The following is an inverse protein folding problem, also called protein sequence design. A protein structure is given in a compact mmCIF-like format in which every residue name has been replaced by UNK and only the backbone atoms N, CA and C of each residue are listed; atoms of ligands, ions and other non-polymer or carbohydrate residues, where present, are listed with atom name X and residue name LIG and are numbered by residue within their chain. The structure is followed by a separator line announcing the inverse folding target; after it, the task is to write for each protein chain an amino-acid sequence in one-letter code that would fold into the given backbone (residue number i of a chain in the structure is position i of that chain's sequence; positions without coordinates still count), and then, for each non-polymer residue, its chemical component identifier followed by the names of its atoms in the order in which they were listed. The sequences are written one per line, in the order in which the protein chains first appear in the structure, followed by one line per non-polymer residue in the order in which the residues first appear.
data_IF_451969466229
#
_entry.id   IF_451969466229
#
_cell.length_a   1.000
_cell.length_b   1.000
_cell.length_c   1.000
_cell.angle_alpha   90.00
_cell.angle_beta   90.00
_cell.angle_gamma   90.00
#
_symmetry.space_group_name_H-M   'P 1'
#
loop_
_entity.id
_entity.type
_entity.pdbx_description
1 polymer ?
#
# COMPACT_ATOMS: atom_id res chain seq x y z
N UNK A 1 15.24 -5.95 -24.11
CA UNK A 1 15.01 -6.45 -25.19
C UNK A 1 15.16 -5.60 -26.25
N UNK A 2 14.92 -4.37 -26.65
CA UNK A 2 15.32 -3.69 -28.15
C UNK A 2 16.67 -3.59 -27.83
N UNK A 3 17.97 -3.62 -27.01
CA UNK A 3 19.73 -3.68 -27.56
C UNK A 3 19.86 -4.43 -27.81
N UNK A 4 19.02 -6.10 -27.74
CA UNK A 4 19.44 -7.10 -27.98
C UNK A 4 19.23 -7.87 -29.27
N UNK A 5 18.33 -7.37 -29.69
CA UNK A 5 17.94 -7.24 -31.45
C UNK A 5 18.64 -6.65 -31.98
N UNK A 6 19.17 -5.45 -31.68
CA UNK A 6 19.80 -4.50 -32.29
C UNK A 6 21.25 -5.08 -32.70
N UNK A 7 21.87 -5.76 -31.32
CA UNK A 7 23.36 -6.63 -31.35
C UNK A 7 23.12 -7.46 -32.42
N UNK A 8 22.19 -8.34 -32.70
CA UNK A 8 21.92 -9.80 -33.75
C UNK A 8 21.66 -8.94 -35.18
N UNK A 9 20.70 -7.89 -35.59
CA UNK A 9 20.72 -7.30 -36.77
C UNK A 9 22.04 -6.50 -37.58
N UNK A 10 22.67 -5.90 -36.20
CA UNK A 10 24.36 -5.34 -36.11
C UNK A 10 25.32 -6.86 -36.92
N UNK A 11 24.93 -7.61 -36.39
CA UNK A 11 25.91 -9.03 -36.91
C UNK A 11 25.65 -10.06 -38.17
N UNK A 12 24.30 -9.81 -38.41
CA UNK A 12 24.02 -10.25 -39.82
C UNK A 12 24.24 -9.13 -40.78
N UNK A 13 24.38 -7.68 -40.03
CA UNK A 13 24.56 -6.76 -41.26
C UNK A 13 26.09 -6.65 -41.43
N UNK A 14 26.82 -7.13 -40.83
CA UNK A 14 28.63 -6.59 -40.98
C UNK A 14 28.74 -8.27 -41.74
N UNK A 15 28.18 -9.35 -41.31
CA UNK A 15 28.25 -9.95 -42.24
C UNK A 15 27.96 -10.52 -43.59
N UNK A 16 26.55 -9.60 -44.14
CA UNK A 16 26.60 -9.86 -45.41
C UNK A 16 27.21 -8.59 -46.52
N UNK A 17 27.66 -7.55 -45.86
CA UNK A 17 29.07 -6.83 -46.39
C UNK A 17 30.19 -7.40 -45.98
N UNK A 18 30.63 -8.18 -45.56
CA UNK A 18 31.91 -9.26 -45.46
C UNK A 18 31.77 -9.78 -46.59
N UNK A 19 30.59 -10.56 -47.03
CA UNK A 19 30.68 -11.33 -48.52
C UNK A 19 30.99 -10.91 -49.69
N UNK A 20 30.39 -9.97 -49.66
CA UNK A 20 30.53 -7.93 -51.02
C UNK A 20 31.80 -8.23 -51.27
N UNK A 21 32.56 -8.15 -50.16
CA UNK A 21 34.16 -7.19 -50.58
C UNK A 21 35.24 -8.56 -51.16
N UNK A 22 35.04 -9.86 -50.67
CA UNK A 22 35.50 -10.48 -51.13
C UNK A 22 35.53 -11.33 -52.46
N UNK A 23 34.72 -10.93 -52.90
CA UNK A 23 34.76 -11.48 -54.69
C UNK A 23 34.71 -10.51 -55.11
N UNK A 24 34.85 -8.92 -54.96
CA UNK A 24 35.32 -7.84 -55.75
C UNK A 24 36.80 -7.73 -55.90
N UNK A 25 37.39 -8.46 -54.78
CA UNK A 25 38.98 -8.48 -54.99
C UNK A 25 39.76 -9.49 -55.46
N UNK A 26 39.06 -10.85 -55.51
CA UNK A 26 39.30 -11.39 -56.11
C UNK A 26 39.23 -11.53 -58.18
N UNK A 27 37.78 -11.11 -58.49
CA UNK A 27 37.95 -10.50 -59.93
C UNK A 27 39.11 -9.44 -60.56
N UNK A 28 39.71 -8.40 -59.00
CA UNK A 28 40.78 -7.06 -59.66
C UNK A 28 41.95 -8.27 -59.53
N UNK A 29 42.14 -9.38 -59.04
CA UNK A 29 43.65 -9.80 -58.93
C UNK A 29 43.66 -10.77 -60.09
N UNK A 30 42.24 -11.38 -60.68
CA UNK A 30 42.20 -12.18 -61.99
C UNK A 30 42.66 -11.36 -63.28
N UNK A 31 42.67 -10.39 -63.43
CA UNK A 31 42.21 -9.47 -64.27
C UNK A 31 44.26 -8.41 -64.82
N UNK A 32 44.33 -8.45 -63.08
CA UNK A 32 45.94 -7.69 -62.92
C UNK A 32 46.87 -8.75 -63.80
N UNK A 33 46.66 -10.17 -63.29
CA UNK A 33 47.42 -10.98 -63.29
C UNK A 33 46.96 -11.96 -65.06
N UNK A 34 46.26 -11.67 -65.56
CA UNK A 34 46.07 -11.92 -67.12
C UNK A 34 46.38 -10.84 -68.11
N UNK A 35 46.96 -9.58 -67.35
CA UNK A 35 47.71 -8.37 -68.12
C UNK A 35 48.82 -8.70 -67.97
N UNK A 36 49.98 -9.32 -67.03
CA UNK A 36 50.74 -10.06 -66.92
C UNK A 36 51.70 -11.13 -67.71
N UNK A 37 50.95 -11.89 -68.03
CA UNK A 37 51.35 -13.27 -68.32
C UNK A 37 51.12 -13.64 -70.20
N UNK A 38 51.56 -12.63 -70.76
CA UNK A 38 51.52 -12.72 -72.31
C UNK A 38 52.83 -12.39 -72.70
N UNK A 39 53.74 -12.92 -72.02
CA UNK A 39 55.46 -13.28 -72.49
C UNK A 39 55.52 -14.51 -70.85
N UNK A 40 55.95 -15.33 -72.01
CA UNK A 40 56.94 -16.38 -70.81
C UNK A 40 56.29 -17.86 -70.20
N UNK A 41 56.37 -18.79 -70.59
CA UNK A 41 56.90 -20.40 -70.24
C UNK A 41 55.62 -21.09 -69.88
N UNK A 42 54.63 -21.32 -70.58
CA UNK A 42 53.30 -22.52 -70.24
C UNK A 42 53.12 -23.99 -69.34
N UNK A 43 54.52 -24.18 -68.49
CA UNK A 43 54.48 -25.34 -68.06
C UNK A 43 54.58 -24.90 -66.39
N UNK A 44 55.31 -23.87 -65.89
CA UNK A 44 54.96 -23.67 -64.49
C UNK A 44 53.68 -22.64 -64.29
N UNK A 45 52.62 -22.22 -65.35
CA UNK A 45 51.91 -21.55 -65.19
C UNK A 45 50.73 -22.55 -64.79
N UNK A 46 50.71 -24.00 -65.62
CA UNK A 46 49.52 -25.06 -65.16
C UNK A 46 49.85 -25.62 -64.17
N UNK A 47 51.01 -25.85 -63.49
CA UNK A 47 51.66 -25.98 -61.93
C UNK A 47 50.77 -25.10 -60.84
N UNK A 48 51.09 -24.31 -60.95
CA UNK A 48 50.74 -22.92 -59.76
C UNK A 48 49.25 -22.59 -60.08
N UNK A 49 48.37 -22.71 -61.36
CA UNK A 49 47.25 -22.76 -62.01
C UNK A 49 46.44 -23.49 -61.21
N UNK A 50 47.05 -25.18 -61.33
CA UNK A 50 46.03 -26.28 -60.48
C UNK A 50 46.52 -26.17 -59.23
N UNK A 51 47.55 -25.28 -58.23
CA UNK A 51 47.66 -25.15 -56.84
C UNK A 51 46.80 -24.09 -56.46
N UNK A 52 46.49 -23.00 -57.23
CA UNK A 52 45.40 -22.22 -57.04
C UNK A 52 44.20 -22.85 -56.93
N UNK A 53 43.73 -23.31 -57.95
CA UNK A 53 42.72 -23.91 -57.88
C UNK A 53 42.35 -24.62 -56.82
N UNK A 54 43.00 -26.02 -56.44
CA UNK A 54 42.67 -26.61 -55.01
C UNK A 54 42.45 -25.33 -54.05
N UNK A 55 43.77 -24.59 -54.20
CA UNK A 55 42.99 -23.85 -52.65
C UNK A 55 42.08 -22.92 -52.66
N UNK A 56 41.66 -22.28 -53.91
CA UNK A 56 40.22 -21.68 -54.09
C UNK A 56 39.39 -22.88 -53.81
N UNK A 57 39.12 -23.58 -54.00
CA UNK A 57 38.03 -25.26 -53.65
C UNK A 57 38.63 -25.35 -52.32
N UNK A 58 39.49 -25.57 -51.71
CA UNK A 58 39.53 -25.68 -50.43
C UNK A 58 39.27 -24.26 -49.17
N UNK A 59 39.24 -23.34 -49.76
CA UNK A 59 38.85 -22.20 -49.25
C UNK A 59 37.60 -21.69 -49.52
N UNK A 60 36.53 -22.28 -50.55
CA UNK A 60 35.32 -22.51 -51.08
C UNK A 60 34.36 -23.55 -50.26
N UNK A 61 35.27 -24.56 -49.87
CA UNK A 61 34.96 -25.82 -49.40
C UNK A 61 34.59 -25.41 -47.59
N UNK A 62 35.69 -24.66 -47.08
CA UNK A 62 35.58 -24.04 -45.38
C UNK A 62 34.53 -23.02 -45.46
N UNK A 63 34.54 -21.63 -46.63
CA UNK A 63 33.72 -20.77 -46.44
C UNK A 63 32.27 -21.50 -46.67
N UNK A 64 31.71 -22.41 -47.18
CA UNK A 64 30.47 -23.30 -47.27
C UNK A 64 29.91 -23.78 -45.99
N UNK A 65 30.82 -24.88 -45.63
CA UNK A 65 30.85 -25.21 -44.46
C UNK A 65 30.20 -24.06 -43.14
N UNK A 66 31.55 -23.25 -42.98
CA UNK A 66 30.97 -22.31 -41.53
C UNK A 66 29.79 -21.09 -41.94
N UNK A 67 29.24 -21.39 -43.51
CA UNK A 67 27.95 -20.19 -44.05
C UNK A 67 27.02 -21.62 -43.00
N UNK A 68 26.82 -22.64 -43.46
CA UNK A 68 25.84 -23.93 -42.71
C UNK A 68 25.48 -23.90 -41.12
N UNK A 69 26.75 -24.14 -40.65
CA UNK A 69 26.81 -24.02 -39.22
C UNK A 69 26.49 -22.95 -38.41
N UNK A 70 26.93 -21.75 -38.97
CA UNK A 70 25.76 -20.35 -38.33
C UNK A 70 24.25 -20.48 -38.62
N UNK A 71 23.67 -20.97 -40.20
CA UNK A 71 22.31 -20.79 -40.26
C UNK A 71 21.92 -21.99 -39.07
N UNK A 72 22.52 -23.07 -39.23
CA UNK A 72 22.02 -23.86 -38.40
C UNK A 72 21.99 -23.45 -36.46
N UNK A 73 22.78 -22.74 -36.45
CA UNK A 73 22.95 -21.90 -35.01
C UNK A 73 22.00 -20.96 -35.22
N UNK A 74 21.58 -20.00 -36.10
CA UNK A 74 20.89 -18.95 -35.93
C UNK A 74 19.34 -19.95 -35.79
N UNK A 75 19.30 -21.15 -36.72
CA UNK A 75 18.12 -21.49 -36.18
C UNK A 75 17.65 -21.89 -34.98
N UNK A 76 18.77 -22.54 -34.35
CA UNK A 76 18.53 -23.54 -33.21
C UNK A 76 18.15 -22.48 -32.50
N UNK A 77 19.06 -21.09 -32.29
CA UNK A 77 18.82 -20.05 -31.39
C UNK A 77 16.93 -19.67 -31.79
N UNK A 78 16.89 -19.59 -33.16
CA UNK A 78 15.42 -19.02 -33.07
C UNK A 78 14.27 -19.64 -32.79
N UNK A 79 15.09 -21.07 -32.30
CA UNK A 79 13.67 -22.06 -31.84
C UNK A 79 13.58 -21.60 -30.38
N UNK A 80 14.98 -21.56 -29.63
CA UNK A 80 15.05 -21.33 -28.38
C UNK A 80 14.47 -20.55 -27.70
N UNK A 81 15.05 -18.81 -28.10
CA UNK A 81 14.31 -17.50 -27.56
C UNK A 81 13.22 -17.41 -27.22
N UNK A 82 12.18 -17.95 -28.16
CA UNK A 82 10.64 -17.89 -27.85
C UNK A 82 10.17 -18.55 -26.82
N UNK A 83 10.90 -19.80 -26.49
CA UNK A 83 10.53 -20.51 -25.39
C UNK A 83 11.05 -19.81 -24.33
N UNK A 84 12.26 -19.81 -24.04
CA UNK A 84 12.72 -18.72 -22.87
C UNK A 84 11.90 -17.22 -22.74
N UNK A 85 11.52 -16.72 -23.08
CA UNK A 85 10.73 -15.49 -23.24
C UNK A 85 9.22 -15.79 -22.67
N UNK A 86 8.56 -16.98 -23.05
CA UNK A 86 7.41 -17.35 -22.53
C UNK A 86 7.44 -18.30 -21.10
N UNK A 87 8.82 -18.64 -20.74
CA UNK A 87 8.96 -19.33 -19.73
C UNK A 87 8.82 -18.28 -18.87
N UNK A 88 9.42 -17.04 -18.92
CA UNK A 88 10.00 -15.90 -18.12
C UNK A 88 8.54 -15.15 -18.18
N UNK A 89 7.73 -15.14 -19.13
CA UNK A 89 6.51 -14.42 -18.33
C UNK A 89 5.09 -15.32 -17.80
N UNK A 90 5.36 -16.46 -18.10
CA UNK A 90 4.43 -17.50 -17.03
C UNK A 90 5.20 -17.67 -15.75
N UNK A 91 6.77 -17.12 -15.64
CA UNK A 91 7.01 -17.23 -13.93
C UNK A 91 6.81 -15.64 -13.22
N UNK A 92 6.98 -14.74 -13.98
CA UNK A 92 6.32 -13.47 -13.64
C UNK A 92 4.46 -13.71 -13.21
N UNK A 93 3.93 -13.69 -13.95
CA UNK A 93 2.79 -13.90 -14.04
C UNK A 93 2.39 -14.71 -12.68
N UNK A 94 3.08 -15.87 -12.17
CA UNK A 94 2.60 -16.70 -11.27
C UNK A 94 2.93 -15.91 -9.91
N UNK A 95 4.09 -15.14 -9.81
CA UNK A 95 4.94 -14.62 -9.02
C UNK A 95 3.84 -13.46 -8.21
N UNK A 96 3.42 -12.68 -9.30
CA UNK A 96 2.71 -11.69 -8.96
C UNK A 96 1.05 -12.10 -8.31
N UNK A 97 0.55 -13.61 -9.15
CA UNK A 97 -0.74 -13.74 -8.87
C UNK A 97 -0.41 -14.16 -7.12
N UNK A 98 0.53 -14.95 -7.00
CA UNK A 98 0.68 -15.31 -5.64
C UNK A 98 1.18 -14.36 -4.34
N UNK A 99 1.78 -13.27 -4.61
CA UNK A 99 1.65 -11.82 -3.91
C UNK A 99 0.55 -10.84 -3.51
N UNK A 100 -0.72 -11.10 -5.44
CA UNK A 100 -1.44 -10.14 -4.77
C UNK A 100 -2.63 -10.97 -3.30
N UNK A 101 -2.61 -12.85 -3.73
CA UNK A 101 -3.21 -13.61 -3.43
C UNK A 101 -2.39 -13.60 -1.33
N UNK A 102 -1.40 -13.45 -1.48
CA UNK A 102 -0.69 -13.15 0.06
C UNK A 102 -1.16 -11.60 0.11
N UNK A 103 -1.29 -10.73 -0.10
CA UNK A 103 -1.67 -9.44 0.06
C UNK A 103 -3.16 -9.51 0.52
N UNK A 104 -3.85 -9.96 -0.43
CA UNK A 104 -5.47 -10.17 0.04
C UNK A 104 -5.13 -11.31 1.15
N UNK A 105 -4.84 -11.88 1.77
CA UNK A 105 -5.01 -12.75 3.12
C UNK A 105 -4.83 -12.21 3.87
N UNK A 106 -3.62 -11.24 3.87
CA UNK A 106 -3.18 -10.25 4.73
C UNK A 106 -4.24 -9.82 5.08
N UNK A 107 -4.74 -8.51 3.74
CA UNK A 107 -5.85 -7.65 4.44
C UNK A 107 -7.04 -8.34 4.62
N UNK A 108 -7.43 -9.34 4.11
CA UNK A 108 -8.88 -9.83 4.91
C UNK A 108 -8.72 -10.66 6.30
N UNK A 109 -7.41 -10.69 6.92
CA UNK A 109 -7.17 -11.23 8.11
C UNK A 109 -7.37 -9.65 8.83
N UNK A 110 -6.33 -8.68 8.61
CA UNK A 110 -6.12 -8.00 9.52
C UNK A 110 -7.78 -6.92 9.19
N UNK A 111 -8.46 -7.16 8.56
CA UNK A 111 -10.06 -6.37 8.58
C UNK A 111 -10.85 -7.14 9.36
N UNK A 112 -10.51 -8.91 9.72
CA UNK A 112 -11.47 -9.50 10.79
C UNK A 112 -11.01 -9.07 12.01
N UNK A 113 -9.95 -8.93 12.11
CA UNK A 113 -9.01 -8.66 13.48
C UNK A 113 -9.87 -7.21 13.47
N UNK A 114 -9.73 -5.94 12.85
CA UNK A 114 -10.17 -4.90 12.69
C UNK A 114 -12.04 -5.04 13.43
N UNK A 115 -12.82 -5.55 12.49
CA UNK A 115 -14.31 -5.94 12.80
C UNK A 115 -14.81 -6.40 13.91
N UNK A 116 -13.69 -7.57 14.65
CA UNK A 116 -13.76 -7.85 15.96
C UNK A 116 -13.57 -6.92 17.04
N UNK A 117 -12.58 -6.15 16.60
CA UNK A 117 -12.29 -5.14 17.80
C UNK A 117 -13.47 -3.98 18.26
N UNK A 118 -14.00 -3.44 16.71
CA UNK A 118 -15.37 -3.03 16.55
C UNK A 118 -16.57 -3.33 17.46
N UNK A 119 -16.58 -4.59 17.31
CA UNK A 119 -17.53 -5.83 17.94
C UNK A 119 -17.41 -5.34 19.36
N UNK A 120 -16.21 -5.64 19.76
CA UNK A 120 -15.91 -5.79 21.33
C UNK A 120 -15.64 -4.65 21.73
N UNK A 121 -15.75 -3.28 20.94
CA UNK A 121 -15.80 -1.89 21.40
C UNK A 121 -17.48 -1.84 21.52
N UNK A 122 -18.48 -2.35 20.69
CA UNK A 122 -19.06 -1.98 20.77
C UNK A 122 -20.19 -2.30 21.74
N UNK A 123 -19.86 -3.76 21.97
CA UNK A 123 -20.48 -4.65 22.61
C UNK A 123 -20.04 -4.17 24.65
N UNK A 124 -19.11 -3.52 24.83
CA UNK A 124 -18.62 -2.77 26.30
C UNK A 124 -19.61 -1.21 26.31
N UNK A 125 -19.54 -0.43 24.66
CA UNK A 125 -20.40 0.48 24.77
C UNK A 125 -21.86 0.47 25.19
N UNK A 126 -22.22 -0.78 24.74
CA UNK A 126 -24.31 -0.81 25.24
C UNK A 126 -24.11 -1.45 26.57
N UNK A 127 -23.06 -2.06 27.24
CA UNK A 127 -23.08 -2.44 28.36
C UNK A 127 -22.82 -1.45 29.33
N UNK A 128 -21.78 -0.38 28.86
CA UNK A 128 -21.66 0.91 29.37
C UNK A 128 -22.93 2.11 29.45
N UNK A 129 -23.33 2.33 28.53
CA UNK A 129 -25.00 2.45 28.39
C UNK A 129 -26.09 2.33 29.28
N UNK A 130 -25.82 0.55 29.52
CA UNK A 130 -27.31 0.36 30.57
C UNK A 130 -27.06 0.28 31.72
N UNK A 131 -25.35 0.58 32.03
CA UNK A 131 -25.59 0.50 33.59
C UNK A 131 -25.57 2.56 33.67
N UNK A 132 -25.06 3.40 33.06
CA UNK A 132 -25.43 3.89 33.08
C UNK A 132 -26.59 4.82 33.36
N UNK A 133 -27.65 4.41 32.51
CA UNK A 133 -29.00 5.04 32.85
C UNK A 133 -29.94 4.11 33.50
N UNK A 134 -29.03 3.25 34.15
CA UNK A 134 -29.62 2.49 35.67
C UNK A 134 -28.91 3.59 36.60
N UNK A 135 -27.89 4.15 36.38
CA UNK A 135 -27.49 4.97 37.57
C UNK A 135 -28.28 6.67 37.50
N UNK A 136 -28.76 6.56 36.34
CA UNK A 136 -29.46 8.01 36.46
C UNK A 136 -30.87 7.52 36.91
N UNK A 137 -31.83 6.43 36.79
CA UNK A 137 -32.71 6.26 37.38
C UNK A 137 -32.47 6.18 38.86
N UNK A 138 -31.44 5.41 39.11
CA UNK A 138 -30.94 5.71 41.02
C UNK A 138 -30.98 6.71 41.39
N UNK A 139 -30.06 7.58 40.81
CA UNK A 139 -30.04 9.00 41.07
C UNK A 139 -31.78 10.15 41.34
N UNK A 140 -32.46 9.36 40.26
CA UNK A 140 -33.68 10.55 40.40
C UNK A 140 -34.43 9.82 41.08
N UNK A 141 -34.50 8.24 41.11
CA UNK A 141 -35.18 8.10 42.82
C UNK A 141 -34.37 8.64 44.17
N UNK A 142 -33.29 8.24 44.47
CA UNK A 142 -32.85 8.70 45.46
C UNK A 142 -33.01 10.69 45.90
N UNK A 143 -33.03 11.05 44.51
CA UNK A 143 -33.27 12.48 44.46
C UNK A 143 -35.09 12.79 45.20
N UNK A 144 -35.70 12.09 44.57
CA UNK A 144 -37.58 11.81 44.47
C UNK A 144 -37.49 11.60 46.16
N UNK A 145 -36.93 10.36 46.88
CA UNK A 145 -36.95 10.76 48.03
C UNK A 145 -36.67 11.31 48.81
N UNK A 146 -35.50 11.91 48.77
CA UNK A 146 -34.63 12.46 49.41
C UNK A 146 -35.91 14.40 49.68
N UNK A 147 -36.70 14.62 48.82
CA UNK A 147 -37.40 15.80 49.01
C UNK A 147 -38.62 15.50 49.26
N UNK A 148 -39.38 13.88 49.43
CA UNK A 148 -40.46 13.50 49.87
C UNK A 148 -40.92 13.89 51.17
N UNK A 149 -42.30 14.53 51.40
CA UNK A 149 -42.43 14.83 52.43
C UNK A 149 -42.60 14.11 53.39
N UNK A 150 -43.07 12.92 53.15
CA UNK A 150 -43.65 11.49 54.10
C UNK A 150 -42.42 10.87 54.60
N UNK A 151 -40.99 11.45 53.94
CA UNK A 151 -39.71 10.02 54.08
C UNK A 151 -38.52 11.87 54.96
N UNK A 152 -39.21 12.44 55.24
CA UNK A 152 -38.46 14.03 55.69
C UNK A 152 -38.58 13.86 57.28
N UNK A 153 -40.45 13.49 57.23
CA UNK A 153 -40.57 13.64 58.66
C UNK A 153 -39.94 12.27 59.92
N UNK A 154 -39.23 11.79 58.97
CA UNK A 154 -38.27 10.77 59.91
C UNK A 154 -36.69 10.54 59.64
N UNK A 155 -36.24 11.80 60.74
CA UNK A 155 -34.61 12.41 60.49
C UNK A 155 -33.91 10.96 60.42
N UNK A 156 -34.05 9.98 61.02
CA UNK A 156 -32.99 9.12 60.72
C UNK A 156 -33.00 8.22 59.39
N UNK A 157 -33.98 8.09 58.17
CA UNK A 157 -34.32 7.76 57.78
C UNK A 157 -34.18 8.65 56.31
N UNK A 158 -34.35 10.00 57.19
CA UNK A 158 -33.95 11.59 55.99
C UNK A 158 -32.18 11.04 55.72
N UNK A 159 -31.79 10.94 57.05
CA UNK A 159 -30.39 11.19 57.10
C UNK A 159 -29.64 9.63 56.46
N UNK A 160 -29.74 8.92 56.25
CA UNK A 160 -29.67 7.61 55.31
C UNK A 160 -29.46 7.69 54.09
N UNK A 161 -30.64 8.35 53.84
CA UNK A 161 -31.14 8.51 52.04
C UNK A 161 -30.09 9.58 51.58
N UNK A 162 -29.90 10.84 52.07
CA UNK A 162 -28.92 12.19 51.98
C UNK A 162 -27.31 11.68 52.04
N UNK A 163 -26.98 10.55 52.88
CA UNK A 163 -25.78 10.20 52.95
C UNK A 163 -25.75 8.94 51.51
N UNK A 164 -26.42 8.29 51.19
CA UNK A 164 -26.78 7.34 49.87
C UNK A 164 -26.95 7.94 48.68
N UNK A 165 -27.73 9.47 49.31
CA UNK A 165 -27.54 10.17 47.79
C UNK A 165 -26.04 11.08 47.84
N UNK A 166 -25.30 11.59 48.34
CA UNK A 166 -24.54 12.10 48.07
C UNK A 166 -22.96 11.06 48.40
N UNK A 167 -23.23 9.90 48.73
CA UNK A 167 -22.29 8.85 47.91
C UNK A 167 -22.57 8.52 47.13
N UNK A 168 -23.30 8.18 46.42
CA UNK A 168 -23.77 7.67 45.31
C UNK A 168 -23.44 9.02 43.75
N UNK A 169 -23.72 10.04 44.08
CA UNK A 169 -23.37 11.31 43.50
C UNK A 169 -21.87 10.83 43.50
N UNK A 170 -20.87 11.12 44.61
CA UNK A 170 -19.69 11.21 44.98
C UNK A 170 -19.37 10.45 43.93
N UNK A 171 -19.45 8.84 43.68
CA UNK A 171 -18.89 7.63 43.50
C UNK A 171 -19.68 7.07 41.85
N UNK A 172 -20.65 8.07 41.22
CA UNK A 172 -20.89 7.38 40.17
C UNK A 172 -20.69 8.37 38.87
N UNK A 173 -19.75 9.87 39.47
CA UNK A 173 -19.56 10.65 38.87
C UNK A 173 -17.85 10.18 37.53
N UNK A 174 -17.94 10.53 36.61
CA UNK A 174 -16.62 10.25 35.81
C UNK A 174 -16.41 11.44 35.87
N UNK A 175 -14.96 11.32 36.51
CA UNK A 175 -14.21 12.64 36.44
C UNK A 175 -12.93 12.05 34.96
N UNK A 176 -13.82 12.98 33.66
CA UNK A 176 -12.73 13.05 32.91
C UNK A 176 -11.54 13.47 32.46
N UNK A 177 -11.30 14.51 33.44
CA UNK A 177 -9.63 14.81 34.27
C UNK A 177 -8.82 13.88 34.35
N UNK A 178 -9.23 12.89 34.94
CA UNK A 178 -8.30 11.62 34.88
C UNK A 178 -8.14 10.70 33.50
N UNK A 179 -9.33 10.69 33.24
CA UNK A 179 -9.63 9.81 31.82
C UNK A 179 -8.97 10.32 30.61
N UNK A 180 -9.38 11.49 30.05
CA UNK A 180 -8.99 12.60 29.21
C UNK A 180 -7.79 13.39 29.20
N UNK A 181 -6.21 12.59 29.59
CA UNK A 181 -5.20 13.14 29.69
C UNK A 181 -4.77 13.68 28.19
N UNK A 182 -4.39 14.39 27.74
CA UNK A 182 -3.91 15.28 26.46
C UNK A 182 -3.06 14.32 25.66
N UNK A 183 -2.21 13.46 26.36
CA UNK A 183 -1.45 12.64 25.46
C UNK A 183 -2.47 11.39 24.65
N UNK A 184 -3.90 10.94 25.55
CA UNK A 184 -4.80 10.15 24.98
C UNK A 184 -5.70 10.96 23.91
N UNK A 185 -5.78 12.33 24.36
CA UNK A 185 -6.58 13.79 23.02
C UNK A 185 -5.58 13.08 22.22
N UNK A 186 -4.49 13.77 22.11
CA UNK A 186 -3.79 13.07 20.54
C UNK A 186 -3.93 12.18 20.14
N UNK A 187 -4.29 10.71 20.66
CA UNK A 187 -4.24 9.36 20.55
C UNK A 187 -5.41 9.24 19.42
N UNK A 188 -6.69 9.87 20.13
CA UNK A 188 -8.02 10.10 19.90
C UNK A 188 -8.57 10.68 18.29
N UNK A 189 -7.67 11.91 19.00
CA UNK A 189 -8.31 13.26 17.84
C UNK A 189 -7.21 13.59 16.70
N UNK A 190 -5.44 13.34 17.05
CA UNK A 190 -4.62 13.62 16.15
C UNK A 190 -4.19 14.77 16.02
N UNK A 191 -4.81 15.63 17.20
CA UNK A 191 -4.62 17.09 17.66
C UNK A 191 -3.84 17.37 18.38
N UNK A 192 -2.14 17.83 17.99
CA UNK A 192 -1.40 18.86 19.22
C UNK A 192 -2.04 20.12 19.87
N UNK A 193 -2.26 20.43 20.45
CA UNK A 193 -2.93 21.49 21.01
C UNK A 193 -1.32 22.23 21.52
N UNK A 194 -1.46 23.14 20.98
CA UNK A 194 -0.15 24.43 20.97
C UNK A 194 0.03 24.75 22.77
N UNK A 195 -1.11 25.02 23.21
CA UNK A 195 -1.60 25.35 24.54
C UNK A 195 -2.61 23.97 24.99
N UNK A 196 -1.70 23.27 26.28
CA UNK A 196 -3.22 21.99 26.56
C UNK A 196 -4.47 22.45 27.44
N UNK A 197 -4.39 23.90 27.52
CA UNK A 197 -5.75 24.48 28.50
C UNK A 197 -6.72 25.00 27.81
N UNK A 198 -6.40 25.16 26.48
CA UNK A 198 -7.33 25.86 25.59
C UNK A 198 -8.87 24.73 25.86
N UNK A 199 -9.07 23.87 25.74
CA UNK A 199 -9.83 23.19 26.02
C UNK A 199 -9.50 22.61 26.89
N UNK A 200 -10.54 22.49 27.80
CA UNK A 200 -11.37 21.80 28.70
C UNK A 200 -11.04 20.68 29.18
N UNK A 201 -11.14 19.31 30.00
CA UNK A 201 -11.25 18.12 29.95
C UNK A 201 -12.66 17.43 29.34
N UNK A 202 -13.87 18.38 29.65
CA UNK A 202 -15.10 17.84 29.21
C UNK A 202 -14.93 18.45 27.54
N UNK A 203 -14.21 19.34 27.39
CA UNK A 203 -14.48 19.47 25.73
C UNK A 203 -13.95 18.94 24.86
N UNK A 204 -12.51 18.41 25.37
CA UNK A 204 -11.54 17.35 24.97
C UNK A 204 -12.24 16.07 24.85
N UNK A 205 -13.27 15.27 26.15
CA UNK A 205 -13.75 14.27 25.98
C UNK A 205 -15.04 14.40 24.94
N UNK A 206 -15.37 15.61 24.75
CA UNK A 206 -16.72 15.55 23.91
C UNK A 206 -16.00 15.57 22.39
N UNK A 207 -15.10 16.36 22.06
CA UNK A 207 -14.54 16.10 21.20
C UNK A 207 -13.94 14.57 20.52
N UNK A 208 -13.19 13.96 20.92
CA UNK A 208 -12.99 13.19 20.82
C UNK A 208 -13.95 11.90 20.58
N UNK A 209 -15.29 11.86 21.47
CA UNK A 209 -15.77 11.02 21.44
C UNK A 209 -16.46 10.83 20.23
N UNK A 210 -16.95 12.68 19.67
CA UNK A 210 -17.26 13.17 18.32
C UNK A 210 -16.89 12.54 17.33
N UNK A 211 -15.37 12.48 17.40
CA UNK A 211 -14.32 11.75 16.34
C UNK A 211 -15.06 10.42 16.72
N UNK A 212 -15.21 9.46 17.11
CA UNK A 212 -15.60 8.23 17.57
C UNK A 212 -17.63 8.04 16.31
N UNK A 213 -18.07 9.25 16.41
CA UNK A 213 -19.42 9.15 15.58
C UNK A 213 -20.36 8.50 16.54
N UNK A 214 -20.29 8.69 17.91
CA UNK A 214 -21.31 8.39 18.86
C UNK A 214 -22.45 9.53 18.77
N UNK A 215 -23.79 9.47 18.40
CA UNK A 215 -24.92 10.31 18.17
C UNK A 215 -24.95 10.60 19.87
N UNK A 216 -25.56 11.98 19.26
CA UNK A 216 -26.15 12.87 20.35
C UNK A 216 -26.86 11.47 21.78
N UNK A 217 -27.59 10.95 22.06
CA UNK A 217 -28.19 9.84 22.60
C UNK A 217 -27.30 9.07 23.63
N UNK A 218 -26.41 9.05 23.15
CA UNK A 218 -25.38 8.14 23.49
C UNK A 218 -24.08 9.08 24.34
N UNK A 219 -23.89 10.12 23.78
CA UNK A 219 -23.55 10.50 24.65
C UNK A 219 -24.19 11.77 26.02
N UNK A 220 -25.31 11.85 25.53
CA UNK A 220 -26.28 12.37 26.93
C UNK A 220 -25.87 11.66 27.59
N UNK A 221 -26.25 10.28 27.83
CA UNK A 221 -25.98 8.83 28.52
C UNK A 221 -24.30 8.94 29.79
N UNK A 222 -23.81 9.10 28.22
CA UNK A 222 -22.13 9.43 28.77
C UNK A 222 -21.89 10.32 30.05
N UNK A 223 -22.34 11.58 29.13
CA UNK A 223 -22.30 13.24 30.03
C UNK A 223 -23.17 13.11 31.44
N UNK A 224 -24.13 12.41 31.68
CA UNK A 224 -25.31 12.09 32.56
C UNK A 224 -25.97 13.52 32.84
N UNK A 225 -26.48 14.17 30.90
CA UNK A 225 -27.14 14.82 30.97
C UNK A 225 -28.39 14.88 29.78
N UNK A 226 -28.90 16.03 29.21
CA UNK A 226 -29.71 15.74 27.92
C UNK A 226 -29.00 15.91 26.41
N UNK A 227 -29.84 15.54 25.44
CA UNK A 227 -29.65 15.79 23.91
C UNK A 227 -29.07 17.09 23.97
N UNK A 228 -30.17 17.67 24.18
CA UNK A 228 -30.09 18.84 23.84
C UNK A 228 -29.00 19.68 24.20
N UNK A 229 -28.65 19.56 25.47
CA UNK A 229 -27.39 20.09 26.36
C UNK A 229 -25.95 19.48 25.45
N UNK A 230 -26.17 18.50 24.61
CA UNK A 230 -25.50 17.89 24.03
C UNK A 230 -25.04 18.74 22.94
N UNK A 231 -25.86 18.94 22.51
CA UNK A 231 -26.07 19.81 20.84
C UNK A 231 -25.63 21.24 21.26
N UNK A 232 -25.94 21.51 22.18
CA UNK A 232 -25.55 23.03 22.79
C UNK A 232 -24.34 22.92 22.86
N UNK A 233 -23.82 22.36 23.55
CA UNK A 233 -21.95 22.05 24.05
C UNK A 233 -21.59 21.89 22.64
N UNK A 234 -21.59 21.20 21.69
CA UNK A 234 -20.84 20.89 20.26
C UNK A 234 -21.02 22.02 19.23
N UNK A 235 -22.40 22.60 19.31
CA UNK A 235 -22.33 23.96 18.80
C UNK A 235 -21.29 24.78 19.03
N UNK A 236 -21.43 25.22 20.79
CA UNK A 236 -19.87 25.53 21.14
C UNK A 236 -18.83 25.07 21.04
N UNK A 237 -18.16 24.47 21.00
CA UNK A 237 -17.60 23.37 20.87
C UNK A 237 -16.87 23.93 19.39
N UNK A 238 -17.74 23.45 18.68
CA UNK A 238 -17.27 24.16 17.30
C UNK A 238 -16.94 25.65 16.92
N UNK A 239 -18.28 26.29 17.52
CA UNK A 239 -17.52 27.90 17.51
C UNK A 239 -16.22 27.98 18.24
N UNK A 240 -15.66 27.45 19.02
CA UNK A 240 -14.62 27.88 19.71
C UNK A 240 -13.80 27.33 18.99
N UNK A 241 -13.47 26.15 18.82
CA UNK A 241 -12.37 25.56 17.66
C UNK A 241 -12.07 26.36 16.59
N UNK A 242 -13.35 27.14 15.94
CA UNK A 242 -13.06 27.45 14.68
C UNK A 242 -12.46 29.36 14.92
N UNK A 243 -12.64 29.81 16.47
CA UNK A 243 -12.51 31.01 16.69
C UNK A 243 -10.52 30.63 16.90
N UNK A 244 -10.60 29.25 17.55
CA UNK A 244 -8.81 29.07 17.56
C UNK A 244 -8.46 28.73 16.62
N UNK A 245 -8.43 28.91 15.41
CA UNK A 245 -7.97 27.78 14.13
C UNK A 245 -7.41 26.53 14.31
N UNK A 246 -8.17 25.78 15.20
CA UNK A 246 -7.96 24.17 15.10
C UNK A 246 -8.03 23.89 13.94
N UNK A 247 -6.85 22.73 13.58
CA UNK A 247 -7.65 21.94 12.29
C UNK A 247 -8.23 20.73 12.52
N UNK A 248 -9.82 20.45 12.60
CA UNK A 248 -10.07 19.25 12.77
C UNK A 248 -10.83 18.80 11.66
N UNK A 249 -10.12 18.28 10.66
CA UNK A 249 -10.30 17.96 9.42
C UNK A 249 -10.55 16.95 9.53
N UNK A 250 -11.37 16.12 9.35
CA UNK A 250 -12.20 14.67 9.78
C UNK A 250 -12.87 14.30 10.68
N UNK A 251 -12.90 15.12 11.78
CA UNK A 251 -13.80 15.38 12.92
C UNK A 251 -15.64 15.65 12.48
N UNK A 252 -16.12 14.88 12.59
CA UNK A 252 -17.46 15.13 12.77
C UNK A 252 -18.08 15.80 13.91
N UNK A 253 -18.29 16.96 14.14
CA UNK A 253 -19.14 17.54 15.64
C UNK A 253 -19.96 17.68 14.95
#
# INVERSE_FOLDING_TARGET
MIRFIYAFLILLCVFLLGCKSLKANCQYVRNSFRNAVQEQESLQIQALGKRCDLAEADDGAFIYRNHILLITMANLCAAIFPILILLKRQRRAKMETILVEHENKQLHQQKKDIERKLLDIEFILSLYQQISQQNVTVKALLSDLKTNAHVVKNPQLAGKISEAYIDFVANAAIHFEKVMTDNRFEEFTGIRLADPQILSSNEKMLLALSNMNLDNQQLSILFNTTESSIRGRKAKLRAKIQVLGIDINGITI
#
